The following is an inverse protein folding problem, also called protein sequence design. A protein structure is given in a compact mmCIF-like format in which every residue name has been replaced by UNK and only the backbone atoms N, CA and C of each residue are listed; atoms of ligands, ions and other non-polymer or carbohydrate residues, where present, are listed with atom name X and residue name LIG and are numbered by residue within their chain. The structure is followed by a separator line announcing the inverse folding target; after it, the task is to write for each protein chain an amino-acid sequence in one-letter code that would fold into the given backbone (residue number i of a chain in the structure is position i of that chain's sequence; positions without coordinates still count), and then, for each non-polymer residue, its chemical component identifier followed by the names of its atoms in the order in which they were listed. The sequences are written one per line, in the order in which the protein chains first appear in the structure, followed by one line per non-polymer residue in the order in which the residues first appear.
data_IF_562547533909
#
_entry.id   IF_562547533909
#
_cell.length_a   1.000
_cell.length_b   1.000
_cell.length_c   1.000
_cell.angle_alpha   90.00
_cell.angle_beta   90.00
_cell.angle_gamma   90.00
#
_symmetry.space_group_name_H-M   'P 1'
#
loop_
_entity.id
_entity.type
_entity.pdbx_description
1 polymer ?
#
# COMPACT_ATOMS: atom_id res chain seq x y z
N UNK A 1 -16.74 7.09 12.32
CA UNK A 1 -15.50 6.22 13.26
C UNK A 1 -15.42 5.07 12.01
N UNK A 2 -14.65 5.24 10.93
CA UNK A 2 -14.17 3.81 10.02
C UNK A 2 -13.01 2.90 11.06
N UNK A 3 -13.81 2.27 12.22
CA UNK A 3 -12.89 1.08 12.75
C UNK A 3 -12.36 0.30 11.14
N UNK A 4 -10.82 0.34 11.26
CA UNK A 4 -10.77 -1.13 10.15
C UNK A 4 -11.14 -2.65 10.88
N UNK A 5 -12.13 -3.09 9.21
CA UNK A 5 -13.19 -3.76 9.38
C UNK A 5 -12.47 -5.16 8.61
N UNK A 6 -11.10 -5.16 8.11
CA UNK A 6 -10.26 -6.13 7.56
C UNK A 6 -9.63 -6.96 8.44
N UNK A 7 -9.73 -7.42 9.31
CA UNK A 7 -8.87 -8.74 10.06
C UNK A 7 -9.43 -10.05 9.04
N UNK A 8 -8.92 -9.65 8.15
CA UNK A 8 -9.42 -10.89 6.71
C UNK A 8 -8.30 -11.17 5.73
N UNK A 9 -7.54 -12.31 6.03
CA UNK A 9 -6.20 -12.59 5.51
C UNK A 9 -5.97 -12.43 3.86
N UNK A 10 -7.26 -12.14 3.38
CA UNK A 10 -7.20 -11.37 1.82
C UNK A 10 -7.69 -10.36 1.87
N UNK A 11 -7.21 -9.64 0.99
CA UNK A 11 -7.04 -8.28 0.49
C UNK A 11 -8.74 -8.23 -0.14
N UNK A 12 -9.38 -7.14 -0.07
CA UNK A 12 -10.13 -6.68 -0.49
C UNK A 12 -11.12 -6.85 -1.85
N UNK A 13 -11.62 -7.53 -2.64
CA UNK A 13 -12.03 -7.66 -3.49
C UNK A 13 -12.84 -6.83 -4.29
N UNK A 14 -12.72 -5.45 -4.11
CA UNK A 14 -13.57 -4.33 -4.81
C UNK A 14 -13.82 -4.61 -6.31
N UNK A 15 -14.50 -3.75 -6.44
CA UNK A 15 -14.91 -3.49 -8.31
C UNK A 15 -14.95 -1.99 -8.49
N UNK A 16 -14.18 -1.29 -8.26
CA UNK A 16 -13.79 0.00 -8.41
C UNK A 16 -11.94 0.46 -7.77
N UNK A 17 -11.48 1.07 -8.83
CA UNK A 17 -10.02 1.47 -8.59
C UNK A 17 -9.82 2.91 -8.24
N UNK A 18 -8.75 3.44 -8.07
CA UNK A 18 -8.32 4.41 -8.23
C UNK A 18 -6.77 4.76 -8.13
N UNK A 19 -6.43 5.38 -9.13
CA UNK A 19 -4.81 5.88 -9.40
C UNK A 19 -4.43 7.37 -10.31
N UNK A 20 -3.61 7.82 -10.01
CA UNK A 20 -2.95 8.70 -10.00
C UNK A 20 -2.87 9.30 -11.40
N UNK A 21 -2.97 9.91 -12.24
CA UNK A 21 -2.72 9.84 -13.93
C UNK A 21 -0.77 9.84 -13.98
N UNK A 22 -0.45 9.97 -13.10
CA UNK A 22 1.46 9.06 -13.35
C UNK A 22 1.68 8.28 -12.41
N UNK A 23 2.94 7.04 -12.74
CA UNK A 23 3.19 6.42 -11.49
C UNK A 23 2.28 5.63 -11.09
N UNK A 24 1.02 4.91 -11.73
CA UNK A 24 0.35 4.26 -10.68
C UNK A 24 0.97 2.75 -10.42
N UNK A 25 2.07 2.45 -10.49
CA UNK A 25 1.69 1.51 -9.98
C UNK A 25 2.32 1.19 -9.01
N UNK A 26 2.66 2.20 -8.42
CA UNK A 26 2.88 2.64 -7.06
C UNK A 26 1.45 3.43 -5.99
N UNK A 27 0.59 3.83 -6.46
CA UNK A 27 -0.14 4.50 -5.85
C UNK A 27 -2.15 3.52 -6.44
N UNK A 28 -2.25 2.93 -7.23
CA UNK A 28 -3.05 2.50 -7.21
C UNK A 28 -4.02 1.59 -6.50
N UNK A 29 -5.58 1.81 -6.30
CA UNK A 29 -5.62 0.70 -5.04
C UNK A 29 -7.00 0.53 -5.27
N UNK A 30 -7.48 -0.40 -4.24
CA UNK A 30 -9.00 -1.16 -4.76
C UNK A 30 -9.86 0.10 -3.82
N UNK A 31 -11.41 0.49 -4.66
CA UNK A 31 -12.06 1.29 -3.68
C UNK A 31 -13.57 0.59 -3.99
N UNK A 32 -14.40 0.31 -1.85
CA UNK A 32 -15.51 -0.41 -2.41
C UNK A 32 -16.22 0.70 -2.93
N UNK A 33 -17.55 -0.24 -3.36
CA UNK A 33 -18.28 0.87 -4.17
C UNK A 33 -19.36 1.37 -3.83
N UNK A 34 -19.66 1.91 -2.72
CA UNK A 34 -19.72 2.94 -2.20
C UNK A 34 -19.71 3.96 -1.81
N UNK A 35 -17.81 3.92 -2.00
CA UNK A 35 -16.77 5.27 -2.14
C UNK A 35 -17.06 6.09 -3.67
N UNK A 36 -17.61 6.99 -4.12
CA UNK A 36 -17.59 8.01 -5.60
C UNK A 36 -16.86 8.78 -5.41
N UNK A 37 -16.08 9.40 -3.97
CA UNK A 37 -15.64 10.26 -4.29
C UNK A 37 -14.34 10.06 -3.14
N UNK A 38 -13.03 9.39 -3.79
CA UNK A 38 -11.73 9.18 -2.80
C UNK A 38 -11.15 10.41 -1.70
N UNK A 39 -11.61 10.44 -0.42
CA UNK A 39 -10.99 11.70 0.11
C UNK A 39 -9.72 10.92 0.66
N UNK A 40 -8.42 11.65 0.87
CA UNK A 40 -7.28 11.65 1.46
C UNK A 40 -6.88 10.50 2.47
N UNK A 41 -8.14 10.68 3.45
CA UNK A 41 -7.28 10.01 4.42
C UNK A 41 -8.06 8.64 4.58
N UNK A 42 -9.49 8.06 3.86
CA UNK A 42 -9.87 7.44 2.83
C UNK A 42 -8.95 6.18 2.40
N UNK A 43 -8.22 6.55 1.50
CA UNK A 43 -7.04 6.53 0.53
C UNK A 43 -6.04 5.84 0.75
N UNK A 44 -5.47 6.85 1.81
CA UNK A 44 -4.21 6.88 2.83
C UNK A 44 -4.69 5.12 3.30
N UNK A 45 -5.85 5.02 4.21
CA UNK A 45 -6.08 3.87 4.99
C UNK A 45 -6.09 2.52 3.64
N UNK A 46 -6.67 2.79 2.45
CA UNK A 46 -6.80 1.71 1.87
C UNK A 46 -5.48 1.23 1.03
N UNK A 47 -4.77 1.72 1.12
CA UNK A 47 -3.03 1.82 0.63
C UNK A 47 -2.19 1.04 2.10
N UNK A 48 -2.93 1.15 2.87
CA UNK A 48 -2.21 0.83 4.31
C UNK A 48 -2.54 -0.77 3.90
N UNK A 49 -4.35 -0.93 3.79
CA UNK A 49 -4.85 -2.18 3.67
C UNK A 49 -3.74 -3.21 2.53
N UNK A 50 -3.51 -2.13 1.25
CA UNK A 50 -2.93 -2.36 0.16
C UNK A 50 -1.47 -3.60 0.93
N UNK A 51 -0.72 -2.38 1.43
CA UNK A 51 0.65 -2.66 1.41
C UNK A 51 0.89 -3.91 2.83
N UNK A 52 0.10 -3.72 3.86
CA UNK A 52 -0.03 -5.40 4.62
C UNK A 52 -0.42 -6.33 3.95
N UNK A 53 -1.04 -6.45 2.94
CA UNK A 53 -1.57 -7.69 1.79
C UNK A 53 -0.22 -8.05 1.20
N UNK A 54 0.48 -6.53 0.72
CA UNK A 54 1.80 -7.21 0.20
C UNK A 54 2.62 -7.56 0.78
N UNK A 55 2.86 -7.07 2.24
CA UNK A 55 3.78 -8.09 2.92
C UNK A 55 3.51 -9.27 3.43
N UNK A 56 1.84 -9.69 3.74
CA UNK A 56 1.87 -10.79 4.09
C UNK A 56 1.93 -11.56 3.43
N UNK A 57 1.98 -11.17 1.92
CA UNK A 57 2.52 -12.13 0.32
C UNK A 57 3.55 -12.95 0.86
N UNK A 58 4.49 -11.48 0.87
CA UNK A 58 6.27 -11.84 1.24
C UNK A 58 6.34 -12.40 2.00
N UNK A 59 5.83 -12.51 3.02
CA UNK A 59 6.18 -13.51 3.89
C UNK A 59 5.73 -14.91 4.28
N UNK A 60 4.66 -14.97 3.26
CA UNK A 60 4.27 -16.29 2.71
C UNK A 60 4.93 -17.15 1.61
N UNK A 61 5.73 -16.52 0.99
CA UNK A 61 6.72 -16.58 0.20
C UNK A 61 8.00 -16.68 0.99
N UNK A 62 8.06 -16.10 1.26
CA UNK A 62 10.14 -16.19 2.30
C UNK A 62 9.87 -16.74 4.40
N UNK A 63 10.09 -15.59 4.56
CA UNK A 63 10.13 -16.04 5.89
C UNK A 63 9.63 -14.36 6.69
N UNK A 64 9.03 -14.53 7.92
CA UNK A 64 8.82 -12.84 8.64
C UNK A 64 10.67 -12.36 8.75
N UNK A 65 11.77 -13.10 9.39
CA UNK A 65 12.98 -12.57 9.39
C UNK A 65 12.94 -11.95 8.29
N UNK A 66 13.03 -12.75 6.65
CA UNK A 66 13.99 -12.79 5.48
C UNK A 66 12.91 -10.94 4.93
N UNK A 67 11.72 -11.48 5.28
CA UNK A 67 10.72 -9.98 5.21
C UNK A 67 11.51 -8.48 6.18
N UNK A 68 11.62 -8.82 6.86
CA UNK A 68 11.92 -8.04 8.32
C UNK A 68 13.46 -7.51 7.46
N UNK A 69 14.61 -8.06 7.08
CA UNK A 69 15.36 -7.64 6.76
C UNK A 69 15.57 -7.30 5.83
N UNK A 70 14.79 -7.85 4.78
CA UNK A 70 13.92 -7.03 3.36
C UNK A 70 13.77 -5.57 3.65
N UNK A 71 12.24 -5.15 4.39
CA UNK A 71 12.13 -3.97 4.74
C UNK A 71 12.92 -3.34 5.44
N UNK A 72 13.80 -3.55 5.87
CA UNK A 72 14.44 -2.51 6.61
C UNK A 72 16.04 -2.14 5.72
N UNK A 73 16.14 -3.08 4.82
CA UNK A 73 17.31 -2.73 4.19
C UNK A 73 16.76 -1.86 2.94
N UNK A 74 15.31 -2.06 2.35
CA UNK A 74 14.90 -0.86 1.42
C UNK A 74 14.30 0.36 2.59
N UNK A 75 13.89 0.52 3.61
CA UNK A 75 13.72 1.96 4.42
C UNK A 75 14.81 2.52 4.56
N UNK A 76 15.96 1.84 4.62
CA UNK A 76 17.22 2.53 4.92
C UNK A 76 17.72 3.25 3.91
N UNK A 77 17.26 2.76 2.91
CA UNK A 77 17.32 2.75 1.29
C UNK A 77 16.55 4.39 0.93
N UNK A 78 15.31 4.63 1.35
CA UNK A 78 14.23 5.66 1.71
C UNK A 78 14.50 6.63 2.60
N UNK A 79 14.77 6.27 3.55
CA UNK A 79 14.92 7.29 4.44
C UNK A 79 15.69 6.53 5.74
N UNK A 80 17.08 6.54 6.06
CA UNK A 80 17.77 6.20 7.03
C UNK A 80 17.94 6.64 8.19
N UNK A 81 17.18 7.76 8.42
CA UNK A 81 16.75 8.17 9.56
C UNK A 81 15.16 7.38 10.50
N UNK A 82 14.63 7.25 9.51
CA UNK A 82 13.13 6.37 10.04
C UNK A 82 12.94 5.28 10.78
N UNK A 83 12.66 5.18 12.29
CA UNK A 83 12.90 4.04 12.75
C UNK A 83 11.96 2.78 12.06
N UNK A 84 12.57 2.04 12.31
CA UNK A 84 11.73 0.66 11.68
C UNK A 84 11.23 -0.37 12.62
N UNK A 85 10.03 -0.86 12.23
CA UNK A 85 9.42 -1.47 13.13
C UNK A 85 10.04 -2.94 13.09
N UNK A 86 10.27 -3.46 14.89
CA UNK A 86 11.03 -4.95 14.84
C UNK A 86 10.26 -5.72 15.32
N UNK A 87 10.15 -6.86 14.52
CA UNK A 87 9.54 -8.40 14.98
C UNK A 87 9.73 -8.43 16.23
N UNK A 88 8.78 -8.79 17.51
CA UNK A 88 9.38 -8.98 18.93
C UNK A 88 9.08 -10.29 19.31
N UNK A 89 9.17 -10.87 19.89
CA UNK A 89 9.30 -12.32 20.13
C UNK A 89 7.98 -12.86 21.19
N UNK A 90 6.92 -11.73 21.15
CA UNK A 90 5.97 -12.18 22.03
C UNK A 90 4.84 -11.04 20.52
N UNK A 91 5.04 -10.59 19.62
CA UNK A 91 4.27 -9.88 18.73
C UNK A 91 3.39 -10.90 17.90
N UNK A 92 2.71 -10.15 18.00
CA UNK A 92 1.79 -10.90 16.88
C UNK A 92 1.78 -10.36 14.99
N UNK A 93 2.01 -11.77 14.50
CA UNK A 93 2.60 -11.23 12.94
C UNK A 93 2.07 -9.88 11.99
N UNK A 94 0.03 -10.01 12.79
CA UNK A 94 -0.87 -9.03 11.77
C UNK A 94 -0.55 -7.43 12.20
N UNK A 95 0.25 -7.39 13.76
CA UNK A 95 0.44 -6.49 14.48
C UNK A 95 1.41 -5.59 14.06
N UNK A 96 3.01 -6.64 13.52
CA UNK A 96 4.04 -6.26 12.87
C UNK A 96 3.73 -5.36 11.56
N UNK A 97 2.92 -6.33 10.66
CA UNK A 97 2.75 -5.91 9.24
C UNK A 97 2.24 -4.35 9.54
N UNK A 98 0.96 -4.54 10.21
CA UNK A 98 0.33 -2.85 10.09
C UNK A 98 1.08 -2.11 10.41
N UNK A 99 1.71 -2.09 11.46
CA UNK A 99 2.83 -1.14 11.88
C UNK A 99 4.07 -0.77 10.88
N UNK A 100 4.43 -1.70 9.42
CA UNK A 100 5.14 -1.64 8.82
C UNK A 100 4.54 -0.72 7.46
N UNK A 101 3.21 -1.09 7.16
CA UNK A 101 2.27 -0.56 6.52
C UNK A 101 2.15 0.67 6.56
N UNK A 102 1.80 0.89 7.96
CA UNK A 102 2.00 2.57 8.26
C UNK A 102 3.11 3.24 8.19
N UNK A 103 4.44 2.15 8.79
CA UNK A 103 5.36 3.57 8.55
C UNK A 103 5.67 3.93 7.60
N UNK A 104 5.43 3.00 6.15
CA UNK A 104 5.58 3.33 4.59
C UNK A 104 4.60 4.08 4.16
N UNK A 105 3.26 4.28 4.40
CA UNK A 105 2.62 4.63 4.24
C UNK A 105 2.31 6.34 4.88
N UNK A 106 2.03 6.40 6.03
CA UNK A 106 2.04 7.52 7.00
C UNK A 106 3.03 8.20 7.46
N UNK A 107 4.23 7.23 7.51
CA UNK A 107 4.85 8.06 8.65
C UNK A 107 6.25 8.27 7.56
N UNK A 108 6.52 7.74 6.40
CA UNK A 108 7.77 7.61 5.09
C UNK A 108 7.46 9.19 4.61
N UNK A 109 8.50 9.94 4.30
CA UNK A 109 8.42 11.63 3.75
C UNK A 109 8.10 11.41 2.21
N UNK A 110 8.96 10.16 1.46
CA UNK A 110 9.30 9.91 0.11
C UNK A 110 7.77 9.82 -0.18
N UNK A 111 7.24 8.66 0.39
CA UNK A 111 5.99 8.22 0.29
C UNK A 111 5.28 9.60 -0.35
N UNK A 112 5.02 10.06 0.70
CA UNK A 112 4.09 11.57 0.77
C UNK A 112 4.64 12.90 0.13
N UNK A 113 5.87 12.82 -0.42
CA UNK A 113 6.76 13.78 -1.63
C UNK A 113 6.08 13.19 -2.50
N UNK A 114 7.01 11.68 -2.83
CA UNK A 114 6.09 11.41 -4.30
C UNK A 114 4.49 11.63 -4.85
N UNK A 115 3.54 11.22 -3.84
CA UNK A 115 1.91 11.11 -3.81
C UNK A 115 1.84 12.84 -4.16
N UNK A 116 2.49 13.34 -3.64
CA UNK A 116 2.26 14.94 -4.07
C UNK A 116 2.58 15.03 -5.15
N UNK A 117 4.00 14.71 -5.50
CA UNK A 117 4.95 14.78 -6.88
C UNK A 117 3.62 14.37 -8.24
N UNK A 118 3.35 13.06 -7.98
CA UNK A 118 2.34 12.57 -9.11
C UNK A 118 1.16 13.04 -9.04
N UNK A 119 1.16 14.00 -8.37
CA UNK A 119 -0.70 14.74 -8.76
C UNK A 119 -1.48 14.21 -8.54
N UNK A 120 -1.52 13.34 -6.91
CA UNK A 120 -2.65 13.23 -6.10
C UNK A 120 -3.46 13.86 -5.61
N UNK A 121 -4.90 14.40 -6.05
CA UNK A 121 -5.16 15.40 -5.79
C UNK A 121 -6.61 14.73 -5.14
N UNK A 122 -7.09 15.47 -3.92
CA UNK A 122 -8.29 14.74 -3.42
C UNK A 122 -9.24 15.91 -2.99
N UNK A 123 -10.67 15.51 -3.10
CA UNK A 123 -11.17 14.12 -3.50
C UNK A 123 -10.80 13.55 -4.98
N UNK A 124 -10.95 12.23 -5.27
CA UNK A 124 -10.72 11.77 -6.46
C UNK A 124 -11.65 10.92 -6.85
N UNK A 125 -11.83 10.87 -8.01
CA UNK A 125 -12.89 10.31 -9.15
C UNK A 125 -12.26 9.11 -9.14
N UNK A 126 -13.39 7.71 -8.45
CA UNK A 126 -13.12 6.65 -8.88
C UNK A 126 -13.10 5.99 -10.33
N UNK A 127 -12.13 4.99 -10.37
CA UNK A 127 -12.72 4.09 -11.85
C UNK A 127 -13.31 3.03 -11.75
N UNK A 128 -14.35 2.94 -12.50
CA UNK A 128 -15.06 1.67 -12.11
C UNK A 128 -14.55 0.59 -13.68
N UNK A 129 -15.51 -0.67 -13.62
CA UNK A 129 -15.62 -1.51 -14.03
C UNK A 129 -15.53 -1.88 -15.91
N UNK A 130 -16.47 -0.45 -15.95
CA UNK A 130 -17.10 -0.19 -17.28
C UNK A 130 -15.86 0.88 -18.13
N UNK A 131 -15.09 1.22 -16.87
CA UNK A 131 -14.41 2.42 -18.30
C UNK A 131 -12.71 1.86 -18.95
N UNK A 132 -12.47 2.48 -20.03
CA UNK A 132 -11.94 2.08 -20.58
C UNK A 132 -10.02 1.26 -19.59
N UNK A 133 -9.53 0.77 -19.85
CA UNK A 133 -8.46 0.72 -19.37
C UNK A 133 -8.31 -0.10 -18.15
N UNK A 134 -9.73 -0.60 -17.52
CA UNK A 134 -9.49 -0.96 -16.16
C UNK A 134 -9.02 -2.39 -15.90
N UNK A 135 -9.20 -3.02 -17.22
CA UNK A 135 -8.77 -4.44 -16.97
C UNK A 135 -7.21 -4.25 -16.56
N UNK A 136 -6.97 -3.76 -17.20
CA UNK A 136 -5.03 -3.46 -17.35
C UNK A 136 -4.38 -2.52 -16.17
N UNK A 137 -5.13 -1.56 -15.40
CA UNK A 137 -4.94 -1.14 -14.15
C UNK A 137 -5.51 -2.14 -13.46
N UNK A 138 -6.53 -3.18 -13.12
CA UNK A 138 -6.23 -4.10 -12.45
C UNK A 138 -5.13 -5.14 -12.29
N UNK A 139 -4.54 -5.48 -13.64
CA UNK A 139 -4.01 -6.46 -13.49
C UNK A 139 -2.49 -5.42 -12.87
N UNK A 140 -2.30 -4.78 -13.41
CA UNK A 140 -0.92 -3.41 -12.69
C UNK A 140 -1.07 -3.36 -11.23
N UNK A 141 -2.30 -3.50 -10.90
CA UNK A 141 -2.72 -3.72 -9.34
C UNK A 141 -2.26 -5.05 -8.50
N UNK A 142 -2.77 -6.05 -9.22
CA UNK A 142 -2.41 -7.58 -8.78
C UNK A 142 -1.19 -7.55 -8.85
N UNK A 143 -0.35 -7.41 -9.92
CA UNK A 143 0.83 -7.87 -10.64
C UNK A 143 1.92 -6.88 -10.07
N UNK A 144 1.45 -6.09 -9.14
CA UNK A 144 3.23 -5.03 -8.51
C UNK A 144 3.24 -5.98 -7.08
N UNK A 145 4.20 -6.16 -7.06
CA UNK A 145 5.20 -7.02 -5.97
C UNK A 145 5.33 -5.98 -4.81
N UNK A 146 5.49 -6.41 -3.49
CA UNK A 146 6.72 -5.75 -2.69
C UNK A 146 7.69 -4.87 -2.98
N UNK A 147 8.38 -5.75 -3.73
CA UNK A 147 9.66 -5.65 -4.14
C UNK A 147 9.73 -4.41 -5.31
N UNK A 148 8.58 -4.77 -6.00
CA UNK A 148 8.44 -3.65 -7.35
C UNK A 148 8.23 -1.94 -6.92
N UNK A 149 6.91 -2.34 -6.04
CA UNK A 149 6.65 -1.16 -4.86
C UNK A 149 8.37 -0.69 -4.67
N UNK A 150 8.40 -1.24 -3.54
CA UNK A 150 9.59 -0.51 -3.01
C UNK A 150 10.68 -0.11 -3.74
N UNK A 151 11.02 -0.49 -5.00
CA UNK A 151 12.16 -0.15 -5.76
C UNK A 151 11.64 1.37 -6.21
N UNK A 152 10.36 1.06 -6.62
CA UNK A 152 9.88 2.30 -7.23
C UNK A 152 9.40 3.40 -6.56
N UNK A 153 9.72 3.70 -5.54
CA UNK A 153 10.08 4.63 -4.04
C UNK A 153 11.19 5.10 -3.59
N UNK A 154 12.33 4.43 -4.62
CA UNK A 154 14.06 4.42 -4.30
C UNK A 154 13.87 5.78 -5.92
N UNK A 155 14.79 6.80 -5.21
CA UNK A 155 15.34 7.72 -6.49
C UNK A 155 15.97 6.98 -7.79
#
# INVERSE_FOLDING_TARGET
PWTYPFMNPQYPSFSQLWKPPWMPMLFIVRVPEAIQSLDEKTYLALMQTRLDWMIQRWVEETSPESTQQFLVTSLSQLDSAQESPMLETNEELDDWRQQWAETLILHNWRFQERLRHYGASFPATVLNSTQPGYPDWLALHEETTLEDWLINLIP
#
